data_IF_294121173670
#
_entry.id   IF_294121173670
#
_cell.length_a   1.000
_cell.length_b   1.000
_cell.length_c   1.000
_cell.angle_alpha   90.00
_cell.angle_beta   90.00
_cell.angle_gamma   90.00
#
_symmetry.space_group_name_H-M   'P 1'
#
loop_
_entity.id
_entity.type
_entity.pdbx_description
1 polymer ?
#
# COMPACT_ATOMS: atom_id res chain seq x y z
N UNK A 1 20.80 -31.89 -28.61
CA UNK A 1 20.16 -30.72 -28.16
C UNK A 1 20.76 -30.17 -26.85
N UNK A 2 21.95 -29.48 -26.81
CA UNK A 2 22.59 -29.11 -25.89
C UNK A 2 21.70 -28.01 -24.78
N UNK A 3 22.25 -28.52 -23.39
CA UNK A 3 21.35 -28.01 -21.87
C UNK A 3 22.02 -26.12 -21.97
N UNK A 4 22.63 -25.80 -22.75
CA UNK A 4 23.20 -24.19 -22.95
C UNK A 4 22.01 -23.48 -23.75
N UNK A 5 20.90 -24.00 -24.66
CA UNK A 5 19.86 -23.56 -25.48
C UNK A 5 18.63 -23.59 -24.11
N UNK A 6 18.55 -24.52 -23.54
CA UNK A 6 17.47 -24.62 -22.35
C UNK A 6 17.43 -23.12 -21.29
N UNK A 7 18.48 -22.78 -20.70
CA UNK A 7 19.05 -21.96 -19.87
C UNK A 7 18.90 -20.49 -20.58
N UNK A 8 19.08 -20.75 -21.55
CA UNK A 8 19.00 -18.84 -22.41
C UNK A 8 17.09 -19.21 -22.66
N UNK A 9 16.76 -20.28 -22.71
CA UNK A 9 15.31 -19.74 -22.85
C UNK A 9 14.66 -19.60 -21.53
N UNK A 10 15.15 -20.13 -20.64
CA UNK A 10 14.12 -19.89 -18.92
C UNK A 10 14.69 -18.33 -18.26
N UNK A 11 16.10 -18.38 -18.80
CA UNK A 11 15.92 -17.11 -18.45
C UNK A 11 15.14 -15.93 -19.47
N UNK A 12 15.42 -16.29 -20.58
CA UNK A 12 14.09 -15.09 -21.45
C UNK A 12 12.48 -14.98 -21.20
N UNK A 13 12.50 -16.20 -21.03
CA UNK A 13 10.96 -16.31 -20.44
C UNK A 13 10.44 -15.77 -18.98
N UNK A 14 11.34 -15.53 -17.97
CA UNK A 14 11.79 -15.10 -16.88
C UNK A 14 11.77 -13.82 -17.22
N UNK A 15 12.67 -13.38 -18.14
CA UNK A 15 12.82 -11.61 -18.24
C UNK A 15 11.13 -11.08 -18.51
N UNK A 16 10.81 -11.76 -19.75
CA UNK A 16 9.60 -11.90 -20.42
C UNK A 16 7.92 -11.57 -19.43
N UNK A 17 8.41 -12.78 -18.70
CA UNK A 17 7.20 -12.66 -17.27
C UNK A 17 7.33 -11.17 -16.39
N UNK A 18 8.42 -10.70 -16.05
CA UNK A 18 9.12 -9.67 -15.45
C UNK A 18 8.55 -8.40 -16.18
N UNK A 19 9.04 -8.09 -17.32
CA UNK A 19 8.30 -6.74 -18.26
C UNK A 19 7.00 -7.16 -18.67
N UNK A 20 6.19 -8.41 -18.68
CA UNK A 20 4.64 -8.07 -18.35
C UNK A 20 4.11 -7.90 -17.48
N UNK A 21 4.61 -8.26 -16.24
CA UNK A 21 3.98 -8.01 -15.10
C UNK A 21 4.56 -6.11 -15.27
N UNK A 22 5.24 -6.12 -15.33
CA UNK A 22 5.33 -4.02 -15.32
C UNK A 22 4.95 -3.41 -16.19
N UNK A 23 4.39 -4.64 -17.40
CA UNK A 23 3.48 -3.29 -18.33
C UNK A 23 2.02 -3.94 -18.29
N UNK A 24 1.64 -5.42 -17.67
CA UNK A 24 0.13 -5.15 -17.10
C UNK A 24 -0.07 -5.10 -15.62
N UNK A 25 0.15 -4.20 -14.85
CA UNK A 25 0.27 -3.56 -13.71
C UNK A 25 -1.15 -3.10 -13.82
N UNK A 26 -2.27 -3.88 -13.25
CA UNK A 26 -3.59 -3.14 -13.51
C UNK A 26 -3.87 -1.86 -12.28
N UNK A 27 -3.12 -1.78 -11.81
CA UNK A 27 -2.66 -0.56 -10.52
C UNK A 27 -1.72 0.45 -11.26
N UNK A 28 -1.35 0.31 -12.53
CA UNK A 28 -0.43 1.20 -13.06
C UNK A 28 -0.87 2.43 -13.48
N UNK A 29 -0.80 3.72 -12.85
CA UNK A 29 -1.71 5.06 -13.56
C UNK A 29 -1.18 4.87 -14.79
N UNK A 30 -2.10 4.99 -16.16
CA UNK A 30 -2.17 5.60 -17.39
C UNK A 30 -1.29 6.52 -17.26
N UNK A 31 -0.02 6.70 -18.33
CA UNK A 31 0.63 7.47 -18.09
C UNK A 31 1.70 7.78 -17.21
N UNK A 32 1.85 6.58 -16.20
CA UNK A 32 2.65 7.12 -15.22
C UNK A 32 3.91 5.90 -15.68
N UNK A 33 5.08 6.42 -16.06
CA UNK A 33 6.29 5.71 -16.51
C UNK A 33 6.86 4.87 -14.92
N UNK A 34 6.53 6.11 -14.10
CA UNK A 34 7.50 5.16 -13.09
C UNK A 34 8.56 5.48 -12.56
N UNK A 35 9.74 6.10 -14.16
CA UNK A 35 10.97 6.68 -14.61
C UNK A 35 11.10 8.19 -13.64
N UNK A 36 10.10 9.19 -13.60
CA UNK A 36 10.65 10.51 -13.28
C UNK A 36 11.28 10.53 -11.86
N UNK A 37 11.89 11.19 -11.23
CA UNK A 37 12.24 11.67 -10.04
C UNK A 37 10.99 11.84 -8.63
N UNK A 38 9.97 12.34 -9.07
CA UNK A 38 8.57 12.44 -8.29
C UNK A 38 7.84 10.78 -8.29
N UNK A 39 7.88 10.07 -9.42
CA UNK A 39 7.35 8.76 -9.25
C UNK A 39 8.65 7.78 -8.39
N UNK A 40 9.75 7.59 -8.64
CA UNK A 40 10.36 7.46 -7.72
C UNK A 40 10.44 7.49 -6.51
N UNK A 41 10.14 8.84 -5.69
CA UNK A 41 10.23 8.87 -4.60
C UNK A 41 8.58 8.32 -4.27
N UNK A 42 7.25 8.54 -5.09
CA UNK A 42 6.33 7.75 -4.95
C UNK A 42 6.56 6.54 -4.38
N UNK A 43 7.36 5.39 -4.77
CA UNK A 43 7.64 4.20 -5.39
C UNK A 43 7.72 3.94 -3.52
N UNK A 44 9.48 4.87 -2.94
CA UNK A 44 9.87 4.92 -1.97
C UNK A 44 9.16 4.93 -0.79
N UNK A 45 7.95 6.20 -0.88
CA UNK A 45 6.99 6.05 0.44
C UNK A 45 6.13 4.80 -0.28
N UNK A 46 5.80 4.26 -1.19
CA UNK A 46 4.69 2.94 -0.82
C UNK A 46 5.36 1.92 -0.57
N UNK A 47 6.78 1.78 -0.28
CA UNK A 47 7.49 0.88 -0.03
C UNK A 47 7.73 0.81 1.33
N UNK A 48 8.01 2.27 2.09
CA UNK A 48 8.33 2.26 3.48
C UNK A 48 6.82 2.47 4.17
N UNK A 49 5.48 2.68 3.62
CA UNK A 49 4.41 2.44 4.29
C UNK A 49 3.75 1.00 4.14
N UNK A 50 4.27 0.26 3.16
CA UNK A 50 4.36 -1.16 3.38
C UNK A 50 4.85 -1.79 4.26
N UNK A 51 6.00 -1.39 4.61
CA UNK A 51 6.68 -1.76 6.17
C UNK A 51 6.06 -1.42 7.24
N UNK A 52 5.75 -0.16 7.36
CA UNK A 52 4.65 0.50 8.90
C UNK A 52 3.30 -0.30 8.54
N UNK A 53 2.79 -0.82 7.65
CA UNK A 53 1.74 -1.07 7.72
C UNK A 53 1.04 -2.37 7.35
N UNK A 54 2.31 -3.22 7.26
CA UNK A 54 2.42 -4.50 6.29
C UNK A 54 2.13 -4.86 5.62
N UNK A 55 2.23 -6.20 4.86
CA UNK A 55 2.13 -6.59 3.76
C UNK A 55 0.45 -7.08 3.55
N UNK A 56 -0.50 -6.90 4.05
CA UNK A 56 -1.67 -7.21 4.24
C UNK A 56 -2.81 -6.01 4.38
N UNK A 57 -1.80 -4.55 4.72
CA UNK A 57 -2.61 -3.59 4.56
C UNK A 57 -3.02 -3.32 2.87
N UNK A 58 -3.61 -2.60 2.82
CA UNK A 58 -5.07 -2.49 1.58
C UNK A 58 -3.90 -1.68 0.53
N UNK A 59 -3.51 -2.45 -0.19
CA UNK A 59 -2.87 -1.73 -1.44
C UNK A 59 -3.35 -0.42 -1.91
N UNK A 60 -4.39 -0.45 -2.27
CA UNK A 60 -4.65 0.65 -2.85
C UNK A 60 -5.03 2.29 -2.13
N UNK A 61 -5.15 1.85 -0.55
CA UNK A 61 -4.96 2.61 0.32
C UNK A 61 -3.72 3.13 1.00
N UNK A 62 -2.85 2.40 0.77
CA UNK A 62 -1.30 2.78 1.24
C UNK A 62 -0.97 3.47 -0.08
N UNK A 63 -1.18 3.40 -1.31
CA UNK A 63 -0.94 4.07 -2.69
C UNK A 63 -1.50 5.57 -2.55
N UNK A 64 -2.96 5.51 -2.12
CA UNK A 64 -3.54 7.05 -1.86
C UNK A 64 -3.01 7.86 -1.09
N UNK A 65 -2.63 6.81 0.44
CA UNK A 65 -1.76 7.80 1.24
C UNK A 65 -0.06 8.07 0.86
N UNK A 66 0.27 7.09 0.28
CA UNK A 66 1.81 7.87 -0.53
C UNK A 66 1.61 9.08 -1.64
N UNK A 67 0.45 8.97 -2.47
CA UNK A 67 0.18 10.10 -3.02
C UNK A 67 0.05 11.53 -2.43
N UNK A 68 -0.73 11.72 -1.53
CA UNK A 68 -1.16 12.43 -0.64
C UNK A 68 0.31 12.92 0.71
N UNK A 69 0.83 12.11 0.70
CA UNK A 69 2.63 12.42 1.17
C UNK A 69 3.46 12.96 0.27
N UNK A 70 3.45 12.55 -0.87
CA UNK A 70 4.35 12.68 -2.24
C UNK A 70 4.09 14.17 -2.46
N UNK A 71 2.28 14.90 -2.31
CA UNK A 71 1.97 16.39 -2.85
C UNK A 71 2.37 17.11 -1.22
N UNK A 72 2.40 16.79 -0.07
CA UNK A 72 2.76 17.34 1.19
C UNK A 72 4.32 17.91 0.70
N UNK A 73 5.22 16.59 0.34
CA UNK A 73 6.34 16.78 0.21
C UNK A 73 6.54 17.82 -0.74
N UNK A 74 6.08 18.09 -1.93
CA UNK A 74 6.08 18.98 -2.88
C UNK A 74 5.15 20.66 -2.28
N UNK A 75 4.28 20.60 -1.64
CA UNK A 75 4.15 21.86 -1.13
C UNK A 75 4.83 22.15 0.12
N UNK A 76 5.36 21.36 0.37
CA UNK A 76 6.43 21.79 1.83
C UNK A 76 7.57 22.66 1.01
N UNK A 77 8.22 22.16 -0.13
CA UNK A 77 9.12 23.00 -1.30
C UNK A 77 8.78 24.19 -1.35
N UNK A 78 7.51 24.05 -1.71
CA UNK A 78 7.18 25.22 -2.74
C UNK A 78 7.09 26.55 -1.49
N UNK A 79 6.81 26.25 0.14
CA UNK A 79 6.26 27.15 0.85
C UNK A 79 7.71 27.44 1.61
N UNK A 80 8.45 26.62 1.75
CA UNK A 80 10.28 26.75 2.10
C UNK A 80 10.73 27.78 0.75
N UNK A 81 10.68 27.49 -0.57
CA UNK A 81 10.66 28.59 -1.84
C UNK A 81 10.19 29.78 -1.50
N UNK A 82 9.16 30.12 -0.33
CA UNK A 82 8.93 31.92 -0.24
C UNK A 82 7.29 31.99 -0.63
N UNK A 83 6.45 30.64 -1.61
CA UNK A 83 5.40 30.70 -2.12
C UNK A 83 4.47 29.94 -0.63
N UNK A 84 4.00 31.66 0.57
CA UNK A 84 3.24 31.35 1.82
C UNK A 84 1.65 30.98 1.62
N UNK A 85 1.40 31.03 0.11
CA UNK A 85 0.36 31.03 -0.81
C UNK A 85 -0.53 29.41 -0.23
N UNK A 86 0.64 28.40 -0.25
CA UNK A 86 0.63 26.97 0.07
C UNK A 86 0.66 26.37 1.14
N UNK A 87 0.87 27.35 2.39
CA UNK A 87 0.46 26.90 3.78
C UNK A 87 -1.06 26.47 4.18
N UNK A 88 -1.77 27.13 3.66
CA UNK A 88 -3.33 26.69 3.89
C UNK A 88 -3.29 25.13 3.49
N UNK A 89 -2.93 24.66 2.06
CA UNK A 89 -2.72 23.65 2.02
C UNK A 89 -1.80 22.23 2.27
N UNK A 90 -0.49 23.06 3.18
CA UNK A 90 0.25 22.00 3.53
C UNK A 90 -0.25 21.37 4.95
N UNK A 91 -1.29 22.53 5.71
CA UNK A 91 -2.11 22.54 6.90
C UNK A 91 -2.88 21.15 6.52
N UNK A 92 -4.03 21.29 5.54
CA UNK A 92 -5.03 20.34 4.81
C UNK A 92 -4.48 19.18 4.63
N UNK A 93 -3.22 19.24 4.18
CA UNK A 93 -2.33 17.92 3.36
C UNK A 93 -2.17 17.08 4.89
N UNK A 94 -1.61 17.52 6.03
CA UNK A 94 -1.13 17.29 7.35
C UNK A 94 -2.56 16.59 7.58
N UNK A 95 -3.49 17.24 7.93
CA UNK A 95 -4.57 16.67 8.63
C UNK A 95 -5.46 15.68 7.49
N UNK A 96 -5.20 15.68 6.46
CA UNK A 96 -5.87 14.81 5.71
C UNK A 96 -5.01 13.19 5.85
N UNK A 97 -3.93 13.40 5.84
CA UNK A 97 -2.62 12.48 5.77
C UNK A 97 -2.88 11.80 7.26
N UNK A 98 -3.05 12.16 8.19
CA UNK A 98 -3.33 12.08 10.02
C UNK A 98 -4.47 11.21 9.92
N UNK A 99 -5.63 11.30 9.39
CA UNK A 99 -6.71 10.79 8.95
C UNK A 99 -6.73 9.63 8.50
N UNK A 100 -5.95 9.43 7.07
CA UNK A 100 -5.94 8.98 6.44
C UNK A 100 -5.19 7.56 7.30
N UNK A 101 -4.06 7.62 7.89
CA UNK A 101 -2.97 6.78 8.49
C UNK A 101 -3.87 6.17 9.65
N UNK A 102 -4.73 6.84 10.87
CA UNK A 102 -5.12 6.49 11.59
C UNK A 102 -6.51 5.14 11.12
N UNK A 103 -7.26 5.48 9.79
CA UNK A 103 -8.01 4.72 9.27
C UNK A 103 -7.19 3.49 8.75
N UNK A 104 -6.10 3.43 8.42
CA UNK A 104 -5.68 2.48 8.26
C UNK A 104 -4.95 1.37 9.73
N UNK A 105 -4.73 2.18 10.45
CA UNK A 105 -4.65 1.60 11.96
C UNK A 105 -5.41 0.95 12.14
N UNK A 106 -7.15 1.78 12.11
CA UNK A 106 -7.82 1.00 12.56
C UNK A 106 -8.63 -0.51 11.83
N UNK A 107 -8.06 -0.28 10.95
CA UNK A 107 -8.59 -1.46 10.05
C UNK A 107 -7.53 -2.83 10.17
N UNK A 108 -6.59 -2.63 10.57
CA UNK A 108 -5.29 -3.44 10.99
C UNK A 108 -5.42 -3.84 12.56
N UNK A 109 -6.34 -3.81 12.85
CA UNK A 109 -6.61 -4.20 14.65
C UNK A 109 -7.05 -5.64 14.25
N UNK A 110 -6.41 -6.89 14.38
CA UNK A 110 -7.10 -7.91 14.22
C UNK A 110 -8.37 -8.17 14.94
N UNK A 111 -9.13 -8.87 14.08
CA UNK A 111 -10.63 -9.25 14.36
C UNK A 111 -10.40 -10.02 16.04
N UNK A 112 -11.19 -9.13 16.85
CA UNK A 112 -11.41 -9.75 18.05
C UNK A 112 -11.73 -11.51 18.51
N UNK A 113 -10.33 -12.22 18.83
CA UNK A 113 -10.72 -13.44 18.75
C UNK A 113 -11.63 -13.79 20.14
N UNK A 114 -12.40 -14.66 19.96
CA UNK A 114 -13.79 -15.28 21.23
C UNK A 114 -12.80 -15.25 22.23
N UNK A 115 -13.23 -15.37 23.51
CA UNK A 115 -12.95 -15.59 24.64
C UNK A 115 -12.92 -17.03 25.00
N UNK A 116 -12.44 -17.68 26.08
CA UNK A 116 -12.78 -19.13 26.48
C UNK A 116 -14.18 -19.02 26.93
N UNK A 117 -14.52 -18.24 27.66
CA UNK A 117 -15.88 -17.95 28.36
C UNK A 117 -17.23 -18.23 27.11
N UNK A 118 -16.56 -16.67 26.06
CA UNK A 118 -17.73 -16.95 25.02
C UNK A 118 -17.74 -18.33 23.83
N UNK A 119 -16.12 -19.38 23.94
CA UNK A 119 -16.65 -20.11 23.34
C UNK A 119 -17.20 -21.31 24.34
N UNK A 120 -17.23 -21.40 25.51
CA UNK A 120 -17.82 -22.29 26.52
C UNK A 120 -19.35 -22.07 26.18
N UNK A 121 -19.58 -20.91 26.54
CA UNK A 121 -21.61 -20.50 25.95
C UNK A 121 -22.00 -20.88 24.69
N UNK A 122 -21.22 -20.90 23.67
CA UNK A 122 -20.94 -21.25 22.32
C UNK A 122 -21.45 -22.83 22.01
N UNK A 123 -20.50 -23.16 22.95
CA UNK A 123 -20.93 -24.62 22.76
C UNK A 123 -21.88 -25.43 23.56
N UNK A 124 -22.21 -24.68 24.72
CA UNK A 124 -23.30 -25.43 25.36
C UNK A 124 -24.64 -24.59 24.64
N UNK A 125 -25.11 -23.70 24.23
CA UNK A 125 -26.03 -23.12 23.18
C UNK A 125 -26.06 -23.95 22.22
N UNK A 126 -25.11 -24.64 21.58
CA UNK A 126 -25.05 -25.52 20.23
C UNK A 126 -25.31 -26.70 21.01
N UNK A 127 -25.20 -27.43 21.78
CA UNK A 127 -25.53 -28.63 22.58
C UNK A 127 -27.04 -28.79 23.43
N UNK A 128 -27.23 -27.65 23.53
CA UNK A 128 -28.85 -27.58 24.00
C UNK A 128 -29.80 -27.52 22.61
N UNK A 129 -29.61 -26.83 21.91
CA UNK A 129 -30.22 -27.00 20.69
C UNK A 129 -30.38 -27.97 19.30
N UNK A 130 -29.38 -28.93 19.70
CA UNK A 130 -29.05 -30.42 19.07
C UNK A 130 -29.86 -31.50 19.80
N UNK A 131 -30.83 -31.24 20.69
CA UNK A 131 -31.89 -31.79 21.36
C UNK A 131 -33.19 -31.24 21.45
#
# INVERSE_FOLDING_TARGET
>A
MSASAAATRAVETGLKKRRSVLTNDPRRLPGADMRSSAARRFKDIVEALLVEFGAEADTSRVRELASLKLTLEATQAAVLGGDQSQCDELVRLSNIIARRERDLRLRQKPKRLPTLLEKLIATKNAEAAGK
#
